data_IF_705387689187
#
_entry.id   IF_705387689187
#
_cell.length_a   1.000
_cell.length_b   1.000
_cell.length_c   1.000
_cell.angle_alpha   90.00
_cell.angle_beta   90.00
_cell.angle_gamma   90.00
#
_symmetry.space_group_name_H-M   'P 1'
#
loop_
_entity.id
_entity.type
_entity.pdbx_description
1 polymer ?
#
# COMPACT_ATOMS: atom_id res chain seq x y z
N UNK A 1 -37.96 1.56 -7.83
CA UNK A 1 -36.46 1.86 -7.73
C UNK A 1 -35.42 1.18 -8.20
N UNK A 2 -34.22 1.44 -9.23
CA UNK A 2 -33.54 0.77 -9.71
C UNK A 2 -32.42 -0.14 -8.64
N UNK A 3 -32.26 -1.61 -9.23
CA UNK A 3 -31.39 -2.00 -8.31
C UNK A 3 -30.05 -1.78 -8.91
N UNK A 4 -29.27 -0.98 -8.62
CA UNK A 4 -28.30 -0.90 -9.50
C UNK A 4 -27.16 -1.24 -8.93
N UNK A 5 -25.99 -1.96 -9.34
CA UNK A 5 -24.63 -2.67 -8.51
C UNK A 5 -23.66 -0.79 -8.55
N UNK A 6 -23.69 -0.70 -7.12
CA UNK A 6 -22.98 0.52 -6.93
C UNK A 6 -21.34 0.85 -7.05
N UNK A 7 -20.78 -0.50 -7.63
CA UNK A 7 -19.58 0.16 -7.72
C UNK A 7 -18.94 -2.02 -9.01
N UNK A 8 -18.51 -1.39 -10.20
CA UNK A 8 -17.70 -2.28 -11.06
C UNK A 8 -16.75 -3.69 -10.37
N UNK A 9 -16.99 -4.42 -11.00
CA UNK A 9 -15.84 -5.43 -10.53
C UNK A 9 -14.31 -4.40 -11.19
N UNK A 10 -14.20 -4.07 -12.22
CA UNK A 10 -13.62 -3.34 -12.93
C UNK A 10 -12.87 -2.43 -11.98
N UNK A 11 -13.49 -1.44 -11.14
CA UNK A 11 -13.12 -0.74 -9.65
C UNK A 11 -11.86 -1.71 -8.75
N UNK A 12 -12.67 -2.82 -8.71
CA UNK A 12 -11.74 -3.95 -7.74
C UNK A 12 -10.38 -3.86 -7.93
N UNK A 13 -10.69 -4.49 -9.51
CA UNK A 13 -9.21 -4.55 -9.97
C UNK A 13 -8.24 -3.57 -10.32
N UNK A 14 -9.07 -1.93 -10.54
CA UNK A 14 -7.88 -0.95 -10.70
C UNK A 14 -7.17 -0.66 -9.49
N UNK A 15 -8.08 -0.99 -8.07
CA UNK A 15 -7.58 -0.40 -6.87
C UNK A 15 -6.60 -1.86 -6.61
N UNK A 16 -6.47 -2.89 -6.84
CA UNK A 16 -6.43 -4.15 -6.37
C UNK A 16 -4.65 -3.88 -7.28
N UNK A 17 -4.58 -3.66 -8.37
CA UNK A 17 -3.36 -3.09 -9.36
C UNK A 17 -2.11 -1.78 -9.21
N UNK A 18 -3.13 -0.96 -8.68
CA UNK A 18 -2.61 0.31 -7.92
C UNK A 18 -1.88 0.04 -6.53
N UNK A 19 -2.64 -0.86 -5.51
CA UNK A 19 -1.82 -1.72 -4.50
C UNK A 19 -0.49 -2.56 -4.90
N UNK A 20 -0.52 -3.37 -6.27
CA UNK A 20 0.18 -4.04 -6.86
C UNK A 20 1.54 -3.16 -7.01
N UNK A 21 1.30 -2.19 -7.32
CA UNK A 21 2.48 -1.30 -7.89
C UNK A 21 3.43 -1.45 -6.69
N UNK A 22 2.89 -0.97 -5.53
CA UNK A 22 3.54 -0.91 -3.92
C UNK A 22 4.12 -2.13 -3.56
N UNK A 23 3.98 -3.25 -3.99
CA UNK A 23 4.53 -4.81 -3.82
C UNK A 23 5.34 -5.13 -5.06
N UNK A 24 5.17 -4.79 -6.06
CA UNK A 24 5.98 -5.10 -7.00
C UNK A 24 7.06 -4.06 -7.33
N UNK A 25 6.75 -3.15 -7.10
CA UNK A 25 8.43 -2.04 -6.12
C UNK A 25 9.06 -2.67 -5.08
N UNK A 26 8.59 -2.98 -3.84
CA UNK A 26 9.21 -3.74 -3.13
C UNK A 26 10.04 -5.03 -3.53
N UNK A 27 9.47 -5.74 -4.51
CA UNK A 27 9.92 -7.22 -4.65
C UNK A 27 11.13 -6.50 -5.35
N UNK A 28 11.09 -5.53 -6.46
CA UNK A 28 12.28 -5.16 -7.00
C UNK A 28 12.90 -4.26 -6.48
N UNK A 29 13.02 -3.71 -5.61
CA UNK A 29 13.58 -2.35 -4.43
C UNK A 29 13.42 -1.40 -5.55
N UNK A 30 12.17 -0.72 -6.64
CA UNK A 30 12.32 0.60 -7.16
C UNK A 30 11.17 1.33 -6.81
N UNK A 31 11.74 2.83 -5.84
CA UNK A 31 10.95 3.47 -5.48
C UNK A 31 10.07 4.06 -6.68
N UNK A 32 11.14 4.30 -8.09
CA UNK A 32 9.67 5.08 -9.22
C UNK A 32 8.53 3.65 -9.50
N UNK A 33 8.33 2.34 -8.88
CA UNK A 33 7.47 1.57 -9.27
C UNK A 33 6.62 2.00 -7.93
N UNK A 34 7.16 2.16 -7.11
CA UNK A 34 6.37 2.78 -5.45
C UNK A 34 5.63 3.65 -6.08
N UNK A 35 5.82 4.31 -6.05
CA UNK A 35 5.73 5.76 -6.42
C UNK A 35 4.70 5.75 -7.21
N UNK A 36 4.46 5.37 -8.14
CA UNK A 36 3.09 5.02 -9.19
C UNK A 36 2.05 4.45 -8.44
N UNK A 37 2.04 3.61 -6.79
CA UNK A 37 0.94 3.11 -5.97
C UNK A 37 0.81 4.67 -5.08
N UNK A 38 1.41 5.39 -4.42
CA UNK A 38 1.19 6.64 -4.21
C UNK A 38 0.95 8.31 -4.62
N UNK A 39 0.04 8.94 -3.62
CA UNK A 39 0.29 10.06 -3.90
C UNK A 39 1.09 10.63 -3.24
N UNK A 40 1.70 12.00 -4.07
CA UNK A 40 3.06 12.61 -3.50
C UNK A 40 2.78 13.32 -2.39
N UNK A 41 1.66 13.32 -1.65
CA UNK A 41 1.34 14.09 -0.76
C UNK A 41 1.19 12.94 0.21
N UNK A 42 0.69 11.62 0.28
CA UNK A 42 0.82 10.31 1.17
C UNK A 42 1.72 10.75 2.45
N UNK A 43 0.72 9.83 3.45
CA UNK A 43 1.57 9.24 4.90
C UNK A 43 1.49 8.20 4.98
N UNK A 44 2.64 7.92 6.08
CA UNK A 44 2.75 6.62 6.64
C UNK A 44 2.86 6.79 8.01
N UNK A 45 1.90 5.58 9.12
CA UNK A 45 2.22 5.55 10.12
C UNK A 45 2.29 4.09 10.56
N UNK A 46 3.12 3.85 11.72
CA UNK A 46 3.09 2.63 12.41
C UNK A 46 3.60 2.41 13.48
N UNK A 47 4.11 0.94 14.35
CA UNK A 47 4.77 1.02 15.70
C UNK A 47 6.02 0.22 14.92
N UNK A 48 7.27 0.38 14.85
CA UNK A 48 8.65 -0.58 14.72
C UNK A 48 7.72 -2.12 15.67
N UNK A 49 8.63 -3.02 15.47
CA UNK A 49 8.90 -4.08 16.51
C UNK A 49 9.27 -3.83 17.59
N UNK A 50 9.86 -2.84 18.08
CA UNK A 50 10.43 -2.37 19.41
C UNK A 50 9.50 -1.40 20.32
N UNK A 51 8.54 -0.81 19.73
CA UNK A 51 7.06 0.26 20.12
C UNK A 51 7.62 1.56 19.74
N UNK A 52 8.59 1.91 18.48
CA UNK A 52 8.73 3.19 18.50
C UNK A 52 7.86 3.73 17.55
N UNK A 53 6.80 4.47 17.38
CA UNK A 53 6.13 5.04 16.29
C UNK A 53 6.90 5.87 15.15
N UNK A 54 6.90 4.80 13.88
CA UNK A 54 7.77 5.60 13.14
C UNK A 54 6.56 6.19 11.82
N UNK A 55 6.24 7.59 11.71
CA UNK A 55 5.77 7.99 10.78
C UNK A 55 6.16 9.73 10.11
N UNK A 56 5.33 9.72 9.47
CA UNK A 56 5.52 11.02 8.28
C UNK A 56 5.44 11.24 6.89
N UNK A 57 6.08 11.82 6.12
CA UNK A 57 5.60 11.84 4.44
C UNK A 57 6.03 10.08 3.98
N UNK A 58 5.38 9.80 2.81
CA UNK A 58 5.50 8.84 2.27
C UNK A 58 7.25 8.10 1.93
N UNK A 59 7.70 9.55 1.66
CA UNK A 59 9.07 9.53 1.38
C UNK A 59 9.87 9.03 2.38
N UNK A 60 9.68 8.97 3.64
CA UNK A 60 10.20 7.69 4.39
C UNK A 60 10.34 6.58 4.02
N UNK A 61 9.13 6.08 3.08
CA UNK A 61 9.66 4.57 2.62
C UNK A 61 10.41 4.61 1.83
N UNK A 62 10.45 5.50 0.88
CA UNK A 62 12.01 5.60 -0.10
C UNK A 62 12.92 5.28 0.38
N UNK A 63 13.17 6.17 1.56
CA UNK A 63 14.82 6.15 2.41
C UNK A 63 14.87 4.40 2.64
N UNK A 64 13.98 3.81 3.29
CA UNK A 64 13.97 3.01 3.96
C UNK A 64 14.10 1.42 2.82
N UNK A 65 13.51 1.30 1.43
CA UNK A 65 14.02 0.38 0.18
C UNK A 65 15.17 0.99 -0.20
N UNK A 66 15.78 2.50 -0.08
CA UNK A 66 17.21 3.00 -0.33
C UNK A 66 18.10 2.46 0.60
N UNK A 67 17.99 1.97 2.03
CA UNK A 67 18.40 1.36 3.07
C UNK A 67 18.60 -0.09 2.77
N UNK A 68 17.69 -0.98 2.49
CA UNK A 68 16.91 -2.11 2.79
C UNK A 68 17.24 -3.38 1.44
N UNK A 69 17.08 -2.38 0.54
CA UNK A 69 16.93 -3.00 -0.96
C UNK A 69 15.48 -3.51 -1.38
N UNK A 70 15.66 -4.76 -2.06
CA UNK A 70 14.75 -5.51 -2.91
C UNK A 70 14.07 -6.32 -1.87
N UNK A 71 12.62 -7.23 -1.89
CA UNK A 71 12.61 -8.32 -1.47
C UNK A 71 11.94 -9.19 -2.04
N UNK A 72 12.79 -10.20 -2.85
CA UNK A 72 12.67 -10.58 -4.18
C UNK A 72 11.58 -12.06 -3.56
N UNK A 73 12.00 -12.06 -2.29
CA UNK A 73 10.66 -13.31 -1.99
C UNK A 73 9.76 -12.93 -1.20
N UNK A 74 9.59 -11.76 -0.88
CA UNK A 74 8.19 -11.20 -0.34
C UNK A 74 7.33 -11.85 -0.63
N UNK A 75 6.23 -12.58 0.51
CA UNK A 75 4.93 -13.11 0.14
C UNK A 75 3.89 -12.14 0.15
N UNK A 76 2.39 -11.68 -0.20
CA UNK A 76 2.05 -10.96 -0.09
C UNK A 76 0.65 -11.48 0.14
N UNK A 77 -0.68 -10.61 0.30
CA UNK A 77 -1.88 -10.95 0.53
C UNK A 77 -2.56 -9.73 -0.10
N UNK A 78 -3.46 -9.30 -0.70
CA UNK A 78 -4.27 -8.01 -0.74
C UNK A 78 -5.65 -8.44 -0.74
N UNK A 79 -5.83 -8.02 0.09
CA UNK A 79 -7.57 -7.63 0.17
C UNK A 79 -8.53 -6.70 0.38
N UNK A 80 -9.36 -6.71 -0.88
CA UNK A 80 -9.99 -4.86 -0.67
C UNK A 80 -11.43 -5.00 0.30
N UNK A 81 -11.05 -3.87 1.45
CA UNK A 81 -12.10 -4.09 2.77
C UNK A 81 -13.03 -3.35 2.56
N UNK A 82 -13.23 -2.32 1.64
CA UNK A 82 -14.25 -1.52 1.41
C UNK A 82 -14.25 -0.46 0.23
N UNK A 83 -14.85 -0.35 -0.61
CA UNK A 83 -14.84 0.62 -1.42
C UNK A 83 -16.02 1.02 -1.76
N UNK A 84 -15.83 2.36 -2.25
CA UNK A 84 -17.17 3.15 -2.94
C UNK A 84 -16.65 3.86 -4.47
N UNK A 85 -17.51 4.47 -5.06
CA UNK A 85 -17.07 5.47 -6.58
C UNK A 85 -15.55 6.30 -6.39
N UNK A 86 -15.24 6.71 -5.01
CA UNK A 86 -13.98 7.70 -4.64
C UNK A 86 -12.98 7.33 -3.83
N UNK A 87 -13.63 6.33 -3.12
CA UNK A 87 -12.64 5.73 -1.76
C UNK A 87 -12.35 3.98 -2.08
N UNK A 88 -11.55 3.65 -1.84
CA UNK A 88 -10.92 2.07 -0.91
C UNK A 88 -10.32 2.49 -0.14
N UNK A 89 -10.86 1.54 1.05
CA UNK A 89 -9.98 0.62 2.00
C UNK A 89 -9.21 -1.00 1.59
N UNK A 90 -7.80 -1.00 1.93
CA UNK A 90 -6.92 -2.54 1.39
C UNK A 90 -6.28 -2.79 2.36
N UNK A 91 -5.89 -4.24 2.60
CA UNK A 91 -5.62 -4.59 3.96
C UNK A 91 -4.14 -5.49 2.69
N UNK A 92 -2.99 -5.35 3.26
CA UNK A 92 -2.10 -6.02 3.29
C UNK A 92 -1.05 -6.67 3.85
N UNK A 93 -1.32 -7.96 3.19
CA UNK A 93 -0.05 -8.51 4.23
C UNK A 93 0.98 -9.12 3.86
N UNK A 94 2.09 -8.87 4.45
CA UNK A 94 3.56 -9.11 3.51
C UNK A 94 4.28 -9.90 4.43
N UNK A 95 5.03 -10.55 4.37
CA UNK A 95 6.49 -11.31 4.89
C UNK A 95 7.67 -11.11 4.03
N UNK A 96 8.69 -10.96 4.80
CA UNK A 96 9.79 -11.36 4.16
C UNK A 96 9.68 -9.84 3.39
N UNK A 97 10.17 -8.49 3.83
CA UNK A 97 10.63 -7.41 3.32
C UNK A 97 12.16 -7.87 2.97
N UNK A 98 12.61 -6.18 2.82
CA UNK A 98 14.22 -6.13 2.49
C UNK A 98 14.87 -6.29 3.79
N UNK A 99 14.38 -5.98 4.79
CA UNK A 99 15.28 -5.86 6.13
C UNK A 99 14.56 -7.27 7.10
N UNK A 100 13.56 -8.11 6.46
CA UNK A 100 13.03 -9.52 7.14
C UNK A 100 11.89 -9.41 7.87
N UNK A 101 11.59 -8.19 7.95
CA UNK A 101 10.83 -7.86 8.52
C UNK A 101 8.58 -8.52 7.92
N UNK A 102 8.07 -8.83 8.47
CA UNK A 102 6.55 -9.17 8.37
C UNK A 102 5.58 -7.80 8.81
N UNK A 103 4.83 -7.20 7.71
CA UNK A 103 3.95 -6.50 8.09
C UNK A 103 2.29 -7.38 7.75
N UNK A 104 1.58 -5.89 8.26
CA UNK A 104 -0.35 -6.35 7.82
C UNK A 104 0.09 -4.30 7.50
N UNK A 105 -0.56 -3.70 6.81
CA UNK A 105 -0.62 -2.65 6.35
C UNK A 105 -2.07 -2.77 5.98
N UNK A 106 -2.37 -1.02 6.08
CA UNK A 106 -4.18 -0.86 5.93
C UNK A 106 -3.55 0.25 4.85
N UNK A 107 -4.48 0.27 3.69
CA UNK A 107 -3.82 1.09 2.92
C UNK A 107 -5.74 1.98 2.61
N UNK A 108 -5.20 3.71 2.46
CA UNK A 108 -6.56 3.90 2.43
C UNK A 108 -6.48 4.83 1.22
N UNK A 109 -7.25 4.72 0.16
CA UNK A 109 -6.91 5.25 -1.08
C UNK A 109 -7.87 6.47 -1.71
N UNK A 110 -7.84 7.28 -2.84
CA UNK A 110 -8.61 7.83 -3.06
C UNK A 110 -8.60 7.97 -4.93
N UNK A 111 -9.91 8.18 -5.28
CA UNK A 111 -9.65 8.35 -7.04
C UNK A 111 -9.39 9.50 -7.27
N UNK A 112 -8.35 10.29 -7.85
CA UNK A 112 -8.28 11.43 -8.62
C UNK A 112 -8.18 11.13 -10.37
N UNK A 113 -9.09 11.96 -10.70
CA UNK A 113 -9.18 12.08 -12.43
C UNK A 113 -9.41 10.81 -12.72
N UNK A 114 -10.11 9.73 -12.12
CA UNK A 114 -10.34 8.39 -12.65
C UNK A 114 -9.41 7.56 -12.29
N UNK A 115 -8.06 8.02 -11.74
CA UNK A 115 -6.67 7.17 -11.03
C UNK A 115 -6.81 7.18 -9.30
N UNK A 116 -6.20 5.91 -9.24
CA UNK A 116 -6.25 5.53 -7.70
C UNK A 116 -5.24 5.38 -7.29
N UNK A 117 -4.86 6.34 -6.33
CA UNK A 117 -3.92 6.52 -5.14
C UNK A 117 -4.26 6.45 -3.91
N UNK A 118 -3.04 6.00 -3.35
CA UNK A 118 -3.01 5.43 -1.96
C UNK A 118 -2.88 6.77 -1.36
N UNK A 119 -3.22 7.44 -0.31
CA UNK A 119 -2.95 8.39 0.39
C UNK A 119 -2.39 8.15 2.27
N UNK A 120 -3.21 7.44 2.73
CA UNK A 120 -2.50 6.93 3.87
C UNK A 120 -2.25 5.72 3.59
N UNK A 121 -0.61 5.05 4.80
CA UNK A 121 -0.17 3.47 4.80
C UNK A 121 -0.35 3.86 6.20
N UNK A 122 -1.33 2.74 7.14
CA UNK A 122 -1.03 2.48 8.38
C UNK A 122 -0.81 0.90 8.63
N UNK A 123 0.55 0.76 9.24
CA UNK A 123 1.10 -0.77 9.09
C UNK A 123 1.38 -0.80 10.80
N UNK A 124 1.47 -2.46 10.78
CA UNK A 124 1.49 -2.67 11.81
C UNK A 124 2.77 -4.21 11.38
N UNK A 125 4.25 -3.99 12.38
CA UNK A 125 5.29 -4.50 12.00
C UNK A 125 5.46 -5.54 13.05
N UNK A 126 5.79 -6.88 12.66
CA UNK A 126 5.69 -7.93 13.91
C UNK A 126 7.15 -8.00 14.25
N UNK A 127 7.33 -8.80 15.14
CA UNK A 127 8.87 -9.37 15.64
C UNK A 127 8.92 -10.58 14.99
#
# INVERSE_FOLDING_TARGET
>A
MPNTKPVATAEYDAVIATVQNYIEGLRGGSNPTIAKAFNKDATMYGFAPDGILLGGPISNLYRYVDEFGSAPEIKTRVDVLAITPSTAVVRVDMEGDGAGVDYTDFHTLLKFEGKWEIIAKVFHAYE
#
